data_IF_771597741698
#
_entry.id   IF_771597741698
#
_cell.length_a   1.000
_cell.length_b   1.000
_cell.length_c   1.000
_cell.angle_alpha   90.00
_cell.angle_beta   90.00
_cell.angle_gamma   90.00
#
_symmetry.space_group_name_H-M   'P 1'
#
loop_
_entity.id
_entity.type
_entity.pdbx_description
1 polymer ?
#
# COMPACT_ATOMS: atom_id res chain seq x y z
N UNK A 1 18.01 -9.67 -14.01
CA UNK A 1 18.64 -8.59 -14.68
C UNK A 1 18.83 -7.57 -13.14
N UNK A 2 17.52 -7.19 -12.67
CA UNK A 2 17.52 -6.54 -11.35
C UNK A 2 18.85 -6.40 -10.78
N UNK A 3 18.73 -8.03 -9.79
CA UNK A 3 19.48 -8.40 -8.71
C UNK A 3 21.06 -8.78 -9.08
N UNK A 4 21.40 -8.63 -10.35
CA UNK A 4 22.63 -8.76 -10.85
C UNK A 4 23.21 -7.28 -10.94
N UNK A 5 22.59 -6.00 -11.02
CA UNK A 5 22.32 -4.55 -11.09
C UNK A 5 22.78 -4.24 -9.59
N UNK A 6 22.09 -4.79 -8.96
CA UNK A 6 21.79 -4.31 -6.99
C UNK A 6 23.21 -4.81 -6.53
N UNK A 7 23.66 -5.98 -6.99
CA UNK A 7 24.79 -6.86 -6.15
C UNK A 7 25.71 -5.92 -6.95
N UNK A 8 25.86 -5.21 -8.05
CA UNK A 8 27.07 -4.94 -8.59
C UNK A 8 27.36 -3.36 -8.19
N UNK A 9 26.51 -2.38 -7.50
CA UNK A 9 26.38 -1.27 -7.21
C UNK A 9 27.50 -1.35 -6.46
N UNK A 10 28.45 -0.17 -6.24
CA UNK A 10 29.68 0.02 -5.29
C UNK A 10 29.06 0.81 -4.15
N UNK A 11 27.50 1.61 -4.24
CA UNK A 11 27.10 2.34 -3.00
C UNK A 11 25.70 1.65 -3.37
N UNK A 12 25.16 1.09 -1.67
CA UNK A 12 24.19 0.72 -1.66
C UNK A 12 22.78 1.59 -2.07
N UNK A 13 21.90 1.53 -2.52
CA UNK A 13 20.18 2.42 -2.47
C UNK A 13 20.33 3.30 -0.65
N UNK A 14 20.53 3.93 -0.52
CA UNK A 14 20.33 4.68 0.67
C UNK A 14 19.03 5.00 1.27
N UNK A 15 18.11 4.22 1.79
CA UNK A 15 16.29 4.30 2.06
C UNK A 15 16.26 5.14 3.37
N UNK A 16 15.68 5.93 3.60
CA UNK A 16 14.87 6.20 5.06
C UNK A 16 13.70 5.96 4.99
N UNK A 17 13.09 5.44 6.24
CA UNK A 17 12.40 5.04 6.86
C UNK A 17 11.35 5.72 8.02
N UNK A 18 9.97 6.60 7.24
CA UNK A 18 9.30 7.42 8.47
C UNK A 18 8.14 6.42 9.19
N UNK A 19 8.00 6.63 10.19
CA UNK A 19 6.70 5.47 10.92
C UNK A 19 7.82 3.89 11.45
N UNK A 20 7.92 3.56 12.38
CA UNK A 20 8.74 2.06 12.99
C UNK A 20 7.32 1.36 13.19
N UNK A 21 6.08 1.42 13.18
CA UNK A 21 5.18 0.56 13.11
C UNK A 21 5.37 -0.63 12.75
N UNK A 22 3.95 -1.45 12.65
CA UNK A 22 4.15 -3.05 11.97
C UNK A 22 4.50 -2.82 10.22
N UNK A 23 4.05 -2.12 9.56
CA UNK A 23 4.76 -2.25 8.00
C UNK A 23 6.08 -1.63 8.04
N UNK A 24 6.11 -0.01 8.65
CA UNK A 24 7.79 0.45 8.45
C UNK A 24 8.94 -0.52 9.18
N UNK A 25 8.52 -1.07 10.70
CA UNK A 25 9.86 -2.02 10.80
C UNK A 25 9.88 -2.94 10.00
N UNK A 26 8.54 -3.60 9.28
CA UNK A 26 8.38 -4.95 8.32
C UNK A 26 9.31 -4.44 7.16
N UNK A 27 9.62 -3.40 6.34
CA UNK A 27 10.33 -2.61 5.62
C UNK A 27 11.82 -2.20 6.31
N UNK A 28 12.21 -1.90 7.20
CA UNK A 28 13.42 -2.11 8.12
C UNK A 28 13.95 -3.57 7.89
N UNK A 29 13.33 -4.54 8.20
CA UNK A 29 14.04 -5.65 8.45
C UNK A 29 14.20 -6.11 7.15
N UNK A 30 13.34 -6.28 5.98
CA UNK A 30 13.16 -6.58 4.87
C UNK A 30 14.46 -6.25 3.87
N UNK A 31 14.31 -4.60 3.96
CA UNK A 31 15.29 -4.13 3.45
C UNK A 31 16.91 -4.55 3.69
N UNK A 32 17.18 -4.72 5.21
CA UNK A 32 18.23 -5.25 5.60
C UNK A 32 18.93 -6.36 5.21
N UNK A 33 18.22 -6.97 4.42
CA UNK A 33 18.71 -8.55 4.00
C UNK A 33 18.38 -8.56 2.58
N UNK A 34 18.70 -7.32 1.83
CA UNK A 34 17.95 -7.17 0.23
C UNK A 34 19.64 -6.59 -0.13
N UNK A 35 20.12 -7.43 -1.28
CA UNK A 35 21.60 -6.65 -1.90
C UNK A 35 21.27 -5.64 -2.42
N UNK A 36 22.79 -4.42 -2.05
CA UNK A 36 22.42 -3.24 -2.68
C UNK A 36 21.26 -2.11 -2.41
N UNK A 37 21.22 -2.26 -1.47
CA UNK A 37 20.02 -1.03 -0.70
C UNK A 37 20.15 -1.40 0.70
N UNK A 38 20.05 -0.22 1.49
CA UNK A 38 20.37 -0.15 3.10
C UNK A 38 19.38 0.76 3.87
N UNK A 39 18.89 0.65 4.71
CA UNK A 39 18.39 1.63 6.00
C UNK A 39 19.42 2.23 6.68
N UNK A 40 19.51 3.88 6.16
CA UNK A 40 20.30 4.53 6.65
C UNK A 40 19.43 5.64 7.55
N UNK A 41 18.34 5.91 7.71
CA UNK A 41 17.56 6.62 8.51
C UNK A 41 16.35 5.95 8.83
N UNK A 42 16.07 6.24 10.15
CA UNK A 42 14.53 5.87 10.67
C UNK A 42 14.16 6.84 12.00
N UNK A 43 12.48 7.33 11.39
CA UNK A 43 12.11 7.95 12.19
C UNK A 43 10.67 7.29 12.85
N UNK A 44 10.88 7.68 14.19
CA UNK A 44 9.50 7.91 14.93
C UNK A 44 8.96 8.48 16.09
N UNK A 45 8.06 8.83 16.30
CA UNK A 45 7.54 9.37 17.42
C UNK A 45 8.31 8.68 19.04
N UNK A 46 8.02 7.58 18.80
CA UNK A 46 8.83 6.78 19.92
C UNK A 46 10.42 6.07 19.26
N UNK A 47 11.19 7.32 19.25
CA UNK A 47 12.66 7.41 19.58
C UNK A 47 13.43 5.75 19.93
N UNK A 48 12.95 4.91 20.77
CA UNK A 48 13.02 3.79 21.30
C UNK A 48 12.83 3.12 20.37
N UNK A 49 11.86 3.20 19.90
CA UNK A 49 11.43 2.08 18.42
C UNK A 49 12.40 2.22 17.21
N UNK A 50 12.77 3.43 16.75
CA UNK A 50 13.28 3.45 15.31
C UNK A 50 15.49 2.75 15.98
N UNK A 51 15.63 3.25 16.70
CA UNK A 51 16.70 3.15 17.43
C UNK A 51 16.80 1.73 17.65
N UNK A 52 16.19 1.10 18.56
CA UNK A 52 16.11 -0.68 18.37
C UNK A 52 15.81 -1.53 17.38
N UNK A 53 15.17 -0.99 16.38
CA UNK A 53 14.69 -1.63 14.86
C UNK A 53 15.52 -1.76 14.17
N UNK A 54 16.64 -0.28 13.94
CA UNK A 54 18.09 -0.24 13.53
C UNK A 54 18.75 -1.08 13.85
N UNK A 55 19.40 -1.11 15.66
CA UNK A 55 19.76 -1.86 15.91
C UNK A 55 19.68 -3.60 16.08
N UNK A 56 18.37 -4.00 15.99
CA UNK A 56 18.03 -5.44 15.56
C UNK A 56 18.32 -6.15 14.22
N UNK A 57 18.59 -5.05 13.18
CA UNK A 57 19.07 -5.32 12.37
C UNK A 57 20.49 -4.83 12.06
N UNK A 58 21.59 -5.12 13.13
CA UNK A 58 22.87 -5.19 13.16
C UNK A 58 23.55 -3.49 12.46
N UNK A 59 22.74 -2.18 12.68
CA UNK A 59 23.43 -1.00 12.62
C UNK A 59 23.28 -0.35 13.90
N UNK A 60 24.44 0.33 13.76
CA UNK A 60 24.92 0.98 15.23
C UNK A 60 24.54 2.44 14.69
N UNK A 61 23.53 3.00 14.93
CA UNK A 61 22.82 4.29 14.67
C UNK A 61 23.10 5.30 15.48
N UNK A 62 23.76 6.56 15.04
CA UNK A 62 23.38 7.66 15.23
C UNK A 62 21.77 8.19 16.12
N UNK A 63 21.17 8.43 17.18
CA UNK A 63 20.64 9.08 17.84
C UNK A 63 20.22 10.53 17.96
N UNK A 64 19.91 10.90 16.78
CA UNK A 64 19.68 12.87 16.97
C UNK A 64 18.81 13.23 16.32
N UNK A 65 17.81 14.26 16.36
CA UNK A 65 17.30 15.12 16.35
C UNK A 65 17.68 16.31 15.28
N UNK A 66 19.09 16.91 15.03
CA UNK A 66 19.55 17.86 14.56
C UNK A 66 20.47 17.40 12.86
N UNK A 67 19.81 18.06 12.00
CA UNK A 67 20.27 18.11 10.82
C UNK A 67 21.57 17.79 10.50
N UNK A 68 22.72 18.66 10.79
CA UNK A 68 24.74 18.55 11.06
C UNK A 68 24.46 17.36 11.45
N UNK A 69 24.27 16.49 13.05
CA UNK A 69 24.68 15.63 13.21
C UNK A 69 24.09 14.24 12.19
N UNK A 70 23.20 14.32 11.55
CA UNK A 70 22.75 13.18 11.01
C UNK A 70 23.19 13.03 9.81
N UNK A 71 23.79 13.81 9.13
CA UNK A 71 23.92 14.05 7.62
C UNK A 71 25.44 14.02 7.87
N UNK A 72 26.51 14.14 9.18
CA UNK A 72 27.97 13.61 9.36
C UNK A 72 27.65 12.08 9.82
N UNK A 73 26.81 11.38 10.11
CA UNK A 73 26.55 10.25 10.18
C UNK A 73 26.37 9.28 9.08
N UNK A 74 25.10 9.90 8.15
CA UNK A 74 25.34 9.46 6.98
C UNK A 74 26.59 9.39 5.98
N UNK A 75 27.35 10.22 6.03
CA UNK A 75 28.63 10.45 5.29
C UNK A 75 29.46 9.17 5.91
N UNK A 76 29.80 8.92 6.79
CA UNK A 76 30.53 7.93 7.56
C UNK A 76 30.09 6.23 7.30
N UNK A 77 28.52 6.40 6.68
CA UNK A 77 28.00 5.12 6.54
C UNK A 77 27.39 4.67 8.00
N UNK A 78 26.70 5.29 8.87
CA UNK A 78 26.30 5.23 9.87
C UNK A 78 25.07 5.54 10.06
N UNK A 79 23.84 4.83 10.24
CA UNK A 79 22.55 5.10 9.88
C UNK A 79 22.39 6.19 11.13
N UNK A 80 21.01 6.93 10.78
CA UNK A 80 20.06 7.72 11.96
C UNK A 80 18.76 7.40 12.30
N UNK A 81 18.67 7.31 13.88
CA UNK A 81 17.73 7.35 14.43
C UNK A 81 17.52 8.79 15.21
N UNK A 82 15.99 8.95 14.38
CA UNK A 82 15.43 10.49 15.21
C UNK A 82 14.15 10.46 15.70
N UNK A 83 13.28 10.96 16.36
CA UNK A 83 12.24 11.45 16.93
C UNK A 83 11.49 12.12 16.23
N UNK A 84 11.87 13.30 14.85
CA UNK A 84 11.55 14.00 13.99
C UNK A 84 11.17 13.20 12.57
N UNK A 85 10.12 12.95 12.63
CA UNK A 85 9.61 12.72 11.00
C UNK A 85 10.20 13.91 9.99
N UNK A 86 10.23 14.86 10.25
CA UNK A 86 10.68 16.20 9.41
C UNK A 86 12.01 16.06 8.72
N UNK A 87 12.96 15.07 9.82
CA UNK A 87 14.22 15.35 9.63
C UNK A 87 14.60 14.46 8.04
N UNK A 88 14.27 13.46 8.15
CA UNK A 88 14.53 12.37 7.02
C UNK A 88 14.48 12.73 5.52
N UNK A 89 13.24 13.74 5.29
CA UNK A 89 13.18 14.64 3.70
C UNK A 89 13.99 15.01 3.78
N UNK A 90 15.14 15.65 4.98
CA UNK A 90 16.60 16.69 4.67
C UNK A 90 17.52 16.02 4.47
N UNK A 91 17.45 14.69 4.16
CA UNK A 91 19.03 14.10 4.40
C UNK A 91 19.22 13.83 3.23
N UNK A 92 20.56 13.23 3.05
CA UNK A 92 21.19 12.82 1.51
C UNK A 92 20.74 11.36 1.14
N UNK A 93 19.49 10.93 1.44
CA UNK A 93 18.59 9.70 0.82
C UNK A 93 19.24 9.91 -0.64
N UNK A 94 18.60 8.19 -1.04
CA UNK A 94 17.78 8.28 -2.27
C UNK A 94 16.70 8.15 -2.66
N UNK A 95 15.39 7.42 -1.45
CA UNK A 95 14.27 7.13 -0.97
C UNK A 95 13.87 7.28 -0.24
N UNK A 96 12.84 7.74 0.36
CA UNK A 96 11.61 7.36 1.72
C UNK A 96 10.60 6.84 1.40
N UNK A 97 10.91 6.12 2.85
CA UNK A 97 9.09 5.06 2.28
C UNK A 97 8.69 5.40 3.69
N UNK A 98 7.26 6.03 3.41
CA UNK A 98 6.82 6.95 3.98
C UNK A 98 5.31 5.68 5.26
N UNK A 99 5.44 5.51 6.34
CA UNK A 99 4.86 4.29 6.55
C UNK A 99 3.77 4.65 7.76
N UNK A 100 3.85 5.62 8.57
CA UNK A 100 3.11 6.69 9.50
C UNK A 100 1.94 6.35 9.70
N UNK A 101 1.21 5.70 8.67
CA UNK A 101 -0.29 5.83 8.68
C UNK A 101 -1.36 7.33 9.03
N UNK A 102 -0.59 8.06 9.20
CA UNK A 102 -1.05 9.51 9.72
C UNK A 102 -1.07 10.45 7.76
N UNK A 103 -2.10 10.97 7.78
CA UNK A 103 -2.35 11.24 6.62
C UNK A 103 -1.87 12.46 6.55
N UNK A 104 -1.71 13.54 7.50
CA UNK A 104 -1.21 14.71 7.63
C UNK A 104 0.51 14.88 7.24
N UNK A 105 1.24 13.80 8.49
CA UNK A 105 2.27 13.95 8.61
C UNK A 105 2.80 12.97 7.29
N UNK A 106 2.34 11.82 6.57
CA UNK A 106 2.42 11.69 5.84
C UNK A 106 2.63 12.49 4.87
N UNK A 107 1.51 13.27 4.93
CA UNK A 107 1.32 14.44 2.86
C UNK A 107 3.26 15.68 2.84
N UNK A 108 3.29 16.18 4.54
CA UNK A 108 3.96 17.01 4.35
C UNK A 108 5.24 15.97 4.42
N UNK A 109 5.51 14.93 4.85
CA UNK A 109 7.05 14.13 4.55
C UNK A 109 7.09 13.77 3.37
N UNK A 110 6.18 13.38 2.48
CA UNK A 110 6.35 13.38 0.86
C UNK A 110 6.28 14.54 0.25
N UNK A 111 5.77 15.87 0.49
CA UNK A 111 5.84 17.06 -0.14
C UNK A 111 7.60 17.41 0.11
N UNK A 112 7.74 17.78 1.53
CA UNK A 112 9.10 18.09 2.21
C UNK A 112 10.34 17.36 1.21
N UNK A 113 10.02 15.55 0.85
CA UNK A 113 10.92 14.62 0.35
C UNK A 113 11.30 15.40 -1.22
N UNK A 114 10.15 15.42 -1.82
CA UNK A 114 10.20 15.37 -3.37
C UNK A 114 11.04 17.14 -3.69
N UNK A 115 10.42 18.23 -2.59
CA UNK A 115 11.17 19.39 -2.45
C UNK A 115 12.94 19.25 -2.18
N UNK A 116 12.82 18.41 -1.68
CA UNK A 116 14.65 17.94 -1.28
C UNK A 116 15.20 16.83 -2.65
N UNK A 117 14.29 16.93 -3.25
CA UNK A 117 14.63 16.07 -4.87
C UNK A 117 15.02 14.76 -3.95
N UNK A 118 14.11 13.26 -3.51
CA UNK A 118 13.99 12.31 -3.09
C UNK A 118 12.71 11.80 -3.42
N UNK A 119 13.31 10.53 -3.70
CA UNK A 119 12.08 9.79 -4.25
C UNK A 119 11.55 8.69 -2.88
N UNK A 120 10.00 9.08 -3.41
CA UNK A 120 9.19 9.13 -2.25
C UNK A 120 8.00 7.61 -2.96
N UNK A 121 8.73 6.35 -1.83
CA UNK A 121 7.32 5.22 -1.61
C UNK A 121 6.82 5.68 -0.59
N UNK A 122 5.10 5.14 -1.34
CA UNK A 122 4.33 5.98 -0.16
C UNK A 122 3.01 4.50 0.23
N UNK A 123 3.46 3.98 1.79
CA UNK A 123 2.19 3.35 2.31
C UNK A 123 1.09 3.72 3.09
N UNK A 124 1.30 5.38 2.70
CA UNK A 124 -0.20 5.85 3.67
C UNK A 124 -1.39 5.90 2.62
N UNK A 125 -2.33 4.87 2.15
CA UNK A 125 -2.93 4.74 0.99
C UNK A 125 -4.24 6.43 1.43
N UNK A 126 -4.73 6.42 2.30
CA UNK A 126 -5.23 7.12 3.22
C UNK A 126 -4.78 8.86 3.03
N UNK A 127 -3.49 9.10 2.66
CA UNK A 127 -2.77 10.67 2.20
C UNK A 127 -2.53 10.47 0.45
N UNK A 128 -2.84 9.17 -0.14
CA UNK A 128 -2.55 9.18 -1.45
C UNK A 128 -4.03 9.48 -2.06
N UNK A 129 -5.02 8.79 -1.55
CA UNK A 129 -5.92 9.10 -2.65
C UNK A 129 -6.79 10.54 -1.86
N UNK A 130 -5.93 11.50 -1.35
CA UNK A 130 -6.25 12.67 -1.22
C UNK A 130 -5.49 13.52 -2.00
N UNK A 131 -4.12 13.61 -1.52
CA UNK A 131 -2.94 14.25 -2.15
C UNK A 131 -2.04 13.63 -3.04
N UNK A 132 -2.09 12.71 -3.30
CA UNK A 132 -1.29 12.02 -4.30
C UNK A 132 -1.30 12.17 -5.57
N UNK A 133 -2.21 12.55 -6.28
CA UNK A 133 -2.37 13.28 -7.40
C UNK A 133 -1.65 14.64 -7.32
N UNK A 134 -1.88 15.51 -6.58
CA UNK A 134 -0.65 16.43 -6.05
C UNK A 134 1.04 16.65 -6.34
N UNK A 135 0.59 15.16 -5.14
CA UNK A 135 2.43 14.54 -5.01
C UNK A 135 2.91 14.36 -6.09
N UNK A 136 2.47 13.26 -7.00
CA UNK A 136 2.87 12.69 -8.35
C UNK A 136 2.97 13.97 -9.28
N UNK A 137 2.24 15.01 -9.39
CA UNK A 137 2.69 15.93 -10.32
C UNK A 137 3.85 17.00 -9.80
N UNK A 138 4.03 17.07 -8.58
CA UNK A 138 5.18 18.15 -8.06
C UNK A 138 6.51 16.54 -8.44
N UNK A 139 6.46 15.54 -8.01
CA UNK A 139 7.45 14.75 -7.75
C UNK A 139 7.97 14.75 -10.09
N UNK A 140 7.26 14.81 -10.40
CA UNK A 140 7.46 14.37 -12.16
C UNK A 140 8.17 16.13 -12.67
N UNK A 141 7.78 17.51 -12.07
CA UNK A 141 8.36 18.48 -12.02
C UNK A 141 9.89 18.48 -11.32
N UNK A 142 10.15 17.79 -10.28
CA UNK A 142 11.33 17.52 -9.10
C UNK A 142 12.34 16.41 -10.33
N UNK A 143 11.51 15.88 -10.99
CA UNK A 143 11.98 14.64 -11.45
C UNK A 143 12.64 13.51 -11.06
N UNK A 144 11.78 13.31 -9.81
CA UNK A 144 12.22 11.99 -8.71
C UNK A 144 10.57 11.76 -8.67
N UNK A 145 10.52 10.23 -8.19
CA UNK A 145 9.50 9.39 -8.48
C UNK A 145 8.84 9.11 -7.25
N UNK A 146 7.40 9.42 -7.36
CA UNK A 146 6.34 9.03 -6.30
C UNK A 146 5.29 8.11 -6.52
N UNK A 147 5.58 7.40 -6.05
CA UNK A 147 4.37 5.98 -5.93
C UNK A 147 4.30 5.05 -4.54
N UNK A 148 2.41 4.43 -4.69
CA UNK A 148 2.41 3.38 -3.96
C UNK A 148 3.13 2.16 -4.12
N UNK A 149 3.57 1.69 -2.62
CA UNK A 149 3.97 0.63 -2.47
C UNK A 149 3.81 -0.42 -2.96
N UNK A 150 4.44 -1.54 -3.47
CA UNK A 150 3.78 -2.68 -3.98
C UNK A 150 3.43 -3.55 -2.82
N UNK A 151 3.06 -4.97 -3.21
CA UNK A 151 2.39 -5.81 -2.19
C UNK A 151 1.05 -5.56 -1.25
N UNK A 152 1.41 -4.26 -1.14
CA UNK A 152 -1.13 -3.65 -0.51
C UNK A 152 -1.75 -4.05 -1.72
N UNK A 153 -3.62 -4.17 -1.38
CA UNK A 153 -3.93 -4.50 -2.23
C UNK A 153 -3.73 -3.38 -3.58
N UNK A 154 -3.58 -2.53 -3.52
CA UNK A 154 -3.67 -1.47 -4.59
C UNK A 154 -2.80 -1.56 -5.61
N UNK A 155 -1.37 -1.56 -4.71
CA UNK A 155 -0.35 -2.08 -5.78
C UNK A 155 -0.33 -3.25 -6.10
N UNK A 156 -0.66 -4.38 -5.46
CA UNK A 156 -0.97 -5.92 -6.02
C UNK A 156 -1.91 -5.74 -7.52
N UNK A 157 -3.31 -5.28 -7.39
CA UNK A 157 -4.38 -5.16 -8.11
C UNK A 157 -3.35 -4.21 -9.47
N UNK A 158 -2.86 -3.63 -9.31
CA UNK A 158 -1.89 -2.37 -10.38
C UNK A 158 -1.55 -3.56 -11.28
N UNK A 159 -0.44 -4.57 -10.75
CA UNK A 159 0.57 -5.06 -11.18
C UNK A 159 -0.15 -6.95 -12.13
N UNK A 160 -1.35 -6.91 -11.40
CA UNK A 160 -1.88 -7.42 -12.38
C UNK A 160 -2.81 -7.24 -13.48
N UNK A 161 -3.36 -6.19 -13.48
CA UNK A 161 -4.07 -5.59 -14.16
C UNK A 161 -3.20 -4.78 -15.77
N UNK A 162 -1.86 -4.87 -15.32
CA UNK A 162 -1.15 -3.66 -15.97
C UNK A 162 -0.66 -5.22 -16.87
N UNK A 163 -0.38 -6.35 -15.54
CA UNK A 163 0.06 -7.50 -17.14
C UNK A 163 -1.51 -8.12 -17.43
N UNK A 164 -2.24 -7.94 -17.70
CA UNK A 164 -3.52 -8.30 -18.47
C UNK A 164 -3.36 -7.49 -19.50
N UNK A 165 -3.61 -6.19 -19.13
CA UNK A 165 -3.32 -5.10 -20.31
C UNK A 165 -2.52 -5.17 -21.42
N UNK A 166 -0.97 -5.53 -20.53
CA UNK A 166 -0.12 -5.51 -21.63
C UNK A 166 0.28 -7.09 -22.69
N UNK A 167 -0.96 -8.15 -22.14
CA UNK A 167 -1.11 -8.88 -23.10
C UNK A 167 -2.21 -8.82 -23.82
N UNK A 168 -3.08 -7.83 -23.91
CA UNK A 168 -4.01 -6.75 -24.81
C UNK A 168 -5.28 -7.38 -24.27
N UNK A 169 -5.73 -7.70 -23.06
CA UNK A 169 -6.58 -8.23 -22.42
C UNK A 169 -7.53 -7.30 -21.99
N UNK A 170 -8.62 -6.97 -22.24
CA UNK A 170 -9.38 -5.95 -21.85
C UNK A 170 -10.31 -6.12 -20.11
N UNK A 171 -9.69 -5.53 -19.48
CA UNK A 171 -9.73 -5.50 -17.92
C UNK A 171 -11.70 -5.04 -17.89
N UNK A 172 -12.17 -6.34 -17.17
CA UNK A 172 -13.78 -6.11 -17.01
C UNK A 172 -13.78 -5.43 -15.66
N UNK A 173 -13.18 -6.25 -14.86
CA UNK A 173 -13.80 -5.53 -13.20
C UNK A 173 -11.83 -5.78 -12.16
N UNK A 174 -11.77 -5.16 -11.63
CA UNK A 174 -10.44 -4.90 -10.94
C UNK A 174 -10.73 -4.88 -9.27
N UNK A 175 -10.54 -5.55 -8.10
CA UNK A 175 -10.79 -5.29 -6.93
C UNK A 175 -10.01 -6.43 -5.96
N UNK A 176 -10.56 -6.08 -5.00
CA UNK A 176 -10.27 -7.11 -3.37
C UNK A 176 -11.14 -8.15 -3.01
N UNK A 177 -10.65 -9.29 -2.09
CA UNK A 177 -11.20 -9.83 -1.32
C UNK A 177 -12.31 -8.54 0.10
N UNK A 178 -12.71 -8.84 0.77
CA UNK A 178 -13.76 -8.67 1.98
C UNK A 178 -14.23 -9.33 2.92
N UNK A 179 -14.15 -8.32 3.86
CA UNK A 179 -15.01 -9.38 4.98
C UNK A 179 -16.13 -8.35 5.71
N UNK A 180 -16.88 -8.43 5.55
CA UNK A 180 -17.39 -7.02 6.11
C UNK A 180 -18.93 -7.69 5.91
N UNK A 181 -19.38 -7.42 7.28
CA UNK A 181 -21.04 -7.82 8.23
C UNK A 181 -21.73 -6.75 8.14
N UNK A 182 -23.23 -7.35 8.26
CA UNK A 182 -24.39 -5.91 7.84
C UNK A 182 -23.65 -5.09 9.29
N UNK A 183 -23.58 -5.34 10.29
CA UNK A 183 -23.35 -4.69 11.33
C UNK A 183 -22.21 -3.93 11.89
N UNK A 184 -21.05 -3.83 10.55
CA UNK A 184 -20.08 -3.58 10.53
C UNK A 184 -19.63 -1.86 10.15
N UNK A 185 -20.85 -1.28 9.17
CA UNK A 185 -20.58 0.32 9.07
C UNK A 185 -20.72 0.56 10.00
N UNK A 186 -21.63 0.43 11.04
CA UNK A 186 -21.79 0.66 12.55
C UNK A 186 -20.71 0.51 13.74
N UNK A 187 -19.67 -0.44 13.03
CA UNK A 187 -18.42 -0.84 14.08
C UNK A 187 -17.68 0.33 14.36
N UNK A 188 -17.23 0.45 16.20
CA UNK A 188 -16.35 1.49 16.53
C UNK A 188 -14.93 0.08 17.13
N UNK A 189 -14.32 1.44 17.21
CA UNK A 189 -12.70 0.70 17.74
C UNK A 189 -13.13 -0.54 19.24
N UNK A 190 -14.25 -0.11 19.91
CA UNK A 190 -14.35 -0.90 20.72
C UNK A 190 -15.40 -2.05 20.33
N UNK A 191 -16.10 -1.66 19.34
CA UNK A 191 -16.62 -3.39 18.60
C UNK A 191 -15.68 -4.35 18.41
N UNK A 192 -14.31 -4.10 18.24
CA UNK A 192 -13.35 -4.92 17.90
C UNK A 192 -12.17 -5.03 18.89
N UNK A 193 -12.25 -4.40 19.91
CA UNK A 193 -11.26 -4.04 20.90
C UNK A 193 -10.46 -5.32 21.40
N UNK A 194 -11.29 -6.68 21.75
CA UNK A 194 -10.73 -7.67 22.21
C UNK A 194 -10.14 -8.43 20.83
N UNK A 195 -10.86 -8.44 19.81
CA UNK A 195 -9.98 -8.95 18.02
C UNK A 195 -8.44 -8.48 17.71
N UNK A 196 -8.89 -6.82 17.85
CA UNK A 196 -8.08 -6.21 17.76
C UNK A 196 -6.15 -6.56 19.05
N UNK A 197 -6.82 -6.91 20.36
CA UNK A 197 -5.52 -6.85 21.23
C UNK A 197 -5.03 -8.27 21.01
N UNK A 198 -6.17 -9.24 20.69
CA UNK A 198 -5.48 -10.41 20.40
C UNK A 198 -4.57 -10.51 19.09
N UNK A 199 -4.64 -9.70 18.33
CA UNK A 199 -4.30 -9.74 17.05
C UNK A 199 -3.04 -8.99 17.12
N UNK A 200 -2.92 -8.33 17.87
CA UNK A 200 -1.27 -7.29 18.69
C UNK A 200 -1.64 -6.35 17.69
N UNK A 201 -2.73 -5.61 17.20
CA UNK A 201 -3.33 -4.69 16.14
C UNK A 201 -4.25 -3.52 17.26
N UNK A 202 -3.38 -2.14 16.66
CA UNK A 202 -4.77 -1.06 17.17
C UNK A 202 -5.72 -1.18 17.00
N UNK A 203 -7.04 -1.13 17.91
CA UNK A 203 -8.15 -1.17 17.54
C UNK A 203 -8.73 0.32 16.32
N UNK A 204 -8.05 1.11 16.04
CA UNK A 204 -8.75 1.98 15.31
C UNK A 204 -8.38 1.28 14.15
N UNK A 205 -6.84 0.66 13.51
CA UNK A 205 -7.31 0.52 12.77
C UNK A 205 -7.22 -1.21 12.48
N UNK A 206 -7.75 -1.49 13.42
CA UNK A 206 -8.76 -3.14 12.90
C UNK A 206 -10.04 -2.72 12.74
N UNK A 207 -10.23 -1.66 13.75
CA UNK A 207 -12.12 -1.00 13.08
C UNK A 207 -12.24 -0.71 11.77
N UNK A 208 -11.24 -0.22 11.23
CA UNK A 208 -10.87 0.23 9.77
C UNK A 208 -10.86 -0.79 8.84
N UNK A 209 -10.52 -2.01 8.97
CA UNK A 209 -10.58 -2.86 8.33
C UNK A 209 -11.69 -3.71 8.36
N UNK A 210 -12.67 -4.15 9.40
CA UNK A 210 -13.76 -4.48 9.52
C UNK A 210 -15.37 -3.52 8.67
N UNK A 211 -15.17 -2.10 9.30
CA UNK A 211 -15.97 -1.14 9.06
C UNK A 211 -16.36 -0.55 7.22
N UNK A 212 -15.34 -1.45 6.56
CA UNK A 212 -15.05 -1.36 5.36
C UNK A 212 -14.11 0.11 4.62
N UNK A 213 -13.96 0.56 5.46
CA UNK A 213 -13.07 2.16 5.59
C UNK A 213 -12.15 2.10 4.71
N UNK A 214 -11.08 0.83 5.08
CA UNK A 214 -9.49 0.44 4.40
C UNK A 214 -10.05 -0.02 3.07
N UNK A 215 -11.17 -1.36 2.74
CA UNK A 215 -11.39 -1.85 1.81
C UNK A 215 -11.63 -0.41 0.17
N UNK A 216 -12.82 0.74 1.08
CA UNK A 216 -13.30 1.63 0.28
C UNK A 216 -11.86 2.44 -0.59
N UNK A 217 -10.65 3.10 0.94
CA UNK A 217 -10.07 3.55 0.42
C UNK A 217 -8.86 3.52 -0.65
N UNK A 218 -8.68 1.67 -0.28
CA UNK A 218 -7.80 1.02 -1.27
C UNK A 218 -8.20 1.20 -2.57
N UNK A 219 -9.91 0.78 -2.39
CA UNK A 219 -10.39 0.79 -4.35
C UNK A 219 -10.55 2.08 -4.67
N UNK A 220 -10.40 3.54 -4.30
CA UNK A 220 -10.14 5.09 -4.44
C UNK A 220 -8.66 4.82 -5.63
N UNK A 221 -7.61 3.88 -4.14
CA UNK A 221 -6.15 4.16 -5.26
C UNK A 221 -6.10 3.52 -6.20
N UNK A 222 -7.21 2.33 -6.16
CA UNK A 222 -6.84 1.20 -7.39
C UNK A 222 -7.47 2.02 -8.95
N UNK A 223 -8.93 2.71 -8.43
CA UNK A 223 -9.35 3.45 -9.55
C UNK A 223 -9.27 4.67 -9.87
N UNK A 224 -8.34 5.84 -8.81
CA UNK A 224 -7.80 6.38 -9.63
C UNK A 224 -6.73 6.28 -10.52
N UNK A 225 -5.87 5.44 -10.37
CA UNK A 225 -4.55 4.87 -11.05
C UNK A 225 -4.94 3.97 -12.64
N UNK A 226 -5.89 3.12 -12.15
CA UNK A 226 -6.13 2.28 -13.40
C UNK A 226 -7.50 3.36 -14.10
N UNK A 227 -7.69 4.09 -13.71
CA UNK A 227 -8.81 4.98 -14.28
C UNK A 227 -10.44 4.75 -14.69
N UNK A 228 -10.27 3.60 -13.67
CA UNK A 228 -11.78 2.60 -13.75
C UNK A 228 -12.56 2.99 -12.59
N UNK A 229 -13.73 3.35 -12.77
CA UNK A 229 -14.61 4.42 -11.55
C UNK A 229 -15.11 2.61 -10.80
N UNK A 230 -15.87 3.18 -9.91
CA UNK A 230 -17.08 2.05 -9.28
C UNK A 230 -18.25 2.58 -10.03
N UNK A 231 -18.90 1.40 -10.31
CA UNK A 231 -20.30 1.73 -11.06
C UNK A 231 -21.46 1.84 -10.02
N UNK A 232 -21.42 2.09 -8.59
CA UNK A 232 -22.09 2.62 -7.44
C UNK A 232 -22.05 2.91 -6.60
N UNK A 233 -21.87 4.01 -5.70
CA UNK A 233 -21.65 4.09 -4.53
C UNK A 233 -21.30 3.29 -3.90
N UNK A 234 -19.84 2.79 -3.09
CA UNK A 234 -19.68 2.05 -1.78
C UNK A 234 -18.99 0.60 -2.98
N UNK A 235 -19.31 0.84 -3.94
CA UNK A 235 -19.05 -0.64 -4.74
C UNK A 235 -20.05 -1.34 -4.70
N UNK A 236 -20.52 -2.52 -5.32
CA UNK A 236 -21.60 -3.70 -4.83
C UNK A 236 -21.50 -4.53 -4.32
N UNK A 237 -19.96 -4.50 -4.16
CA UNK A 237 -19.46 -5.95 -2.61
C UNK A 237 -20.55 -7.30 -2.68
N UNK A 238 -20.90 -7.65 -3.35
CA UNK A 238 -21.52 -8.76 -3.59
C UNK A 238 -20.82 -10.05 -2.82
N UNK A 239 -21.72 -11.47 -2.36
CA UNK A 239 -20.73 -12.49 -2.16
C UNK A 239 -20.55 -13.03 -3.33
N UNK A 240 -18.75 -13.13 -3.31
CA UNK A 240 -18.38 -14.05 -4.45
C UNK A 240 -17.09 -14.65 -4.06
N UNK A 241 -17.19 -15.92 -4.78
CA UNK A 241 -15.94 -17.06 -4.70
C UNK A 241 -15.41 -17.06 -5.34
N UNK A 242 -14.06 -17.04 -5.60
CA UNK A 242 -12.73 -16.98 -6.09
C UNK A 242 -13.58 -17.85 -7.91
N UNK A 243 -14.58 -18.86 -8.04
CA UNK A 243 -14.22 -19.21 -9.14
C UNK A 243 -15.49 -18.75 -9.64
N UNK A 244 -16.25 -17.99 -9.18
CA UNK A 244 -17.59 -17.44 -9.85
C UNK A 244 -17.00 -16.13 -10.21
N UNK A 245 -15.79 -15.44 -9.80
CA UNK A 245 -15.70 -14.06 -10.27
C UNK A 245 -15.99 -13.18 -11.64
N UNK A 246 -15.62 -14.64 -12.72
CA UNK A 246 -15.42 -14.01 -13.69
C UNK A 246 -17.51 -13.86 -14.19
N UNK A 247 -18.05 -14.66 -13.80
CA UNK A 247 -19.63 -14.89 -13.63
C UNK A 247 -20.21 -13.32 -13.38
N UNK A 248 -20.31 -13.37 -11.92
CA UNK A 248 -20.37 -11.99 -10.92
C UNK A 248 -20.50 -11.02 -11.76
N UNK A 249 -18.64 -10.98 -11.53
CA UNK A 249 -18.48 -9.99 -12.12
C UNK A 249 -17.93 -9.25 -14.14
N UNK A 250 -19.54 -10.22 -14.21
CA UNK A 250 -19.50 -9.81 -16.37
C UNK A 250 -20.48 -8.53 -15.89
N UNK A 251 -20.46 -8.90 -17.55
CA UNK A 251 -22.09 -7.35 -17.95
C UNK A 251 -23.27 -8.27 -17.76
N UNK A 252 -24.41 -7.57 -16.92
CA UNK A 252 -25.67 -7.46 -16.96
C UNK A 252 -26.31 -8.27 -18.25
N UNK A 253 -26.04 -8.14 -19.32
CA UNK A 253 -26.40 -9.06 -20.62
C UNK A 253 -26.05 -10.70 -20.93
N UNK A 254 -24.68 -10.33 -20.03
CA UNK A 254 -23.90 -11.89 -20.05
C UNK A 254 -23.99 -12.79 -18.45
N UNK A 255 -25.24 -12.20 -17.57
CA UNK A 255 -25.64 -12.56 -16.80
C UNK A 255 -24.96 -12.33 -15.49
N UNK A 256 -23.98 -11.52 -15.58
CA UNK A 256 -23.44 -10.64 -14.22
C UNK A 256 -24.20 -9.34 -13.40
N UNK A 257 -23.71 -8.79 -13.17
CA UNK A 257 -24.34 -7.64 -12.13
C UNK A 257 -23.56 -5.85 -12.70
N UNK A 258 -22.98 -5.82 -14.07
CA UNK A 258 -22.13 -5.03 -14.13
C UNK A 258 -23.06 -4.30 -15.17
N UNK A 259 -23.05 -2.94 -15.32
CA UNK A 259 -23.70 -2.40 -16.50
C UNK A 259 -22.71 -2.17 -17.69
N UNK A 260 -21.65 -1.80 -17.25
CA UNK A 260 -20.02 -1.85 -17.88
C UNK A 260 -19.06 -2.11 -17.55
N UNK A 261 -18.22 -2.52 -18.51
CA UNK A 261 -16.81 -2.80 -18.39
C UNK A 261 -15.38 -1.99 -17.98
N UNK A 262 -14.41 -2.12 -16.91
CA UNK A 262 -13.41 -1.07 -17.20
C UNK A 262 -13.83 -0.60 -15.70
N UNK A 263 -14.47 -1.11 -14.19
CA UNK A 263 -14.61 -0.30 -13.44
C UNK A 263 -14.27 -1.25 -11.48
N UNK A 264 -14.53 -1.09 -11.12
CA UNK A 264 -14.11 -1.49 -9.94
C UNK A 264 -14.65 -1.75 -8.32
N UNK A 265 -14.62 -2.78 -8.01
CA UNK A 265 -15.57 -3.23 -7.23
C UNK A 265 -14.93 -4.61 -5.87
N UNK A 266 -15.42 -5.13 -5.03
CA UNK A 266 -15.30 -5.99 -3.96
C UNK A 266 -15.95 -7.13 -4.17
N UNK A 267 -15.26 -8.66 -3.42
CA UNK A 267 -15.80 -9.92 -3.42
C UNK A 267 -15.94 -10.22 -2.22
N UNK A 268 -17.10 -9.67 -1.72
CA UNK A 268 -17.26 -10.38 0.10
C UNK A 268 -17.50 -11.75 0.27
N UNK A 269 -16.24 -12.16 1.49
CA UNK A 269 -16.92 -13.22 1.61
C UNK A 269 -18.11 -13.72 2.75
N UNK A 270 -18.67 -12.61 3.27
CA UNK A 270 -20.08 -12.91 3.66
C UNK A 270 -21.27 -12.91 2.96
N UNK A 271 -22.04 -14.01 3.01
CA UNK A 271 -22.95 -14.54 2.36
C UNK A 271 -24.34 -13.83 2.71
N UNK A 272 -25.32 -13.52 1.85
CA UNK A 272 -27.09 -13.21 1.88
C UNK A 272 -27.82 -13.11 3.32
N UNK A 273 -26.91 -14.48 4.04
CA UNK A 273 -27.72 -14.81 5.32
C UNK A 273 -26.91 -14.41 6.57
N UNK A 274 -25.73 -13.58 5.90
CA UNK A 274 -24.78 -12.98 7.12
C UNK A 274 -23.63 -14.39 7.49
N UNK A 275 -23.73 -15.36 7.09
CA UNK A 275 -22.52 -16.28 7.44
C UNK A 275 -21.31 -15.89 6.66
N UNK A 276 -19.59 -16.65 7.43
CA UNK A 276 -18.56 -16.37 6.52
C UNK A 276 -18.10 -17.20 6.30
N UNK A 277 -17.93 -16.86 4.70
CA UNK A 277 -17.01 -18.05 4.05
C UNK A 277 -15.99 -18.59 4.00
N UNK A 278 -15.51 -19.55 4.36
CA UNK A 278 -14.34 -20.27 5.43
C UNK A 278 -13.54 -20.58 3.60
N UNK A 279 -14.28 -20.96 3.06
CA UNK A 279 -13.65 -21.69 1.75
C UNK A 279 -13.75 -21.09 0.44
N UNK A 280 -12.94 -20.90 -0.29
CA UNK A 280 -13.24 -20.46 -1.93
C UNK A 280 -13.15 -18.82 -1.86
N UNK A 281 -13.10 -18.16 -0.90
CA UNK A 281 -13.57 -16.89 -0.55
C UNK A 281 -12.16 -16.33 -1.48
N UNK A 282 -12.39 -15.03 -2.25
CA UNK A 282 -11.52 -14.51 -2.72
C UNK A 282 -10.51 -13.63 -1.20
N UNK A 283 -11.17 -13.48 -0.23
CA UNK A 283 -10.28 -12.58 1.22
C UNK A 283 -9.03 -13.69 1.82
N UNK A 284 -8.11 -13.15 2.19
CA UNK A 284 -7.42 -12.57 1.41
C UNK A 284 -6.65 -12.25 0.54
N UNK A 285 -6.64 -11.41 -0.45
CA UNK A 285 -6.77 -11.76 -1.83
C UNK A 285 -7.00 -10.84 -2.51
N UNK A 286 -6.71 -10.35 -4.02
CA UNK A 286 -7.07 -9.43 -4.86
C UNK A 286 -7.78 -10.25 -6.27
N UNK A 287 -8.24 -9.23 -7.59
CA UNK A 287 -8.82 -10.18 -8.75
C UNK A 287 -8.70 -9.12 -9.97
N UNK A 288 -8.48 -9.44 -10.93
CA UNK A 288 -9.05 -8.77 -12.27
C UNK A 288 -9.68 -10.00 -13.16
N UNK A 289 -10.75 -9.37 -13.49
CA UNK A 289 -11.59 -10.16 -14.28
C UNK A 289 -11.45 -9.49 -15.60
N UNK A 290 -10.98 -10.07 -16.54
CA UNK A 290 -10.68 -9.84 -18.17
C UNK A 290 -11.16 -10.73 -18.91
N UNK A 291 -11.70 -9.69 -20.04
CA UNK A 291 -12.58 -10.05 -21.65
C UNK A 291 -10.97 -10.13 -22.64
N UNK A 292 -11.85 -10.86 -23.55
CA UNK A 292 -11.02 -10.69 -25.12
C UNK A 292 -12.12 -10.65 -26.18
N UNK A 293 -11.33 -9.64 -27.34
CA UNK A 293 -12.69 -9.54 -28.26
C UNK A 293 -12.36 -10.81 -29.56
N UNK A 294 -11.00 -10.98 -29.13
CA UNK A 294 -10.54 -12.24 -29.89
C UNK A 294 -11.23 -13.95 -29.78
N UNK A 295 -12.68 -14.40 -30.59
CA UNK A 295 -13.28 -15.54 -30.36
C UNK A 295 -12.28 -16.21 -29.41
N UNK A 296 -11.60 -16.48 -30.10
CA UNK A 296 -10.57 -18.11 -30.03
C UNK A 296 -9.75 -17.71 -28.97
N UNK A 297 -9.64 -17.01 -27.76
CA UNK A 297 -9.32 -16.10 -27.18
C UNK A 297 -9.92 -16.89 -25.63
N UNK A 298 -11.81 -16.20 -26.01
CA UNK A 298 -12.70 -16.68 -25.40
C UNK A 298 -12.96 -18.03 -25.19
N UNK A 299 -12.42 -18.63 -24.20
CA UNK A 299 -12.85 -19.98 -24.39
C UNK A 299 -14.22 -20.26 -23.91
N UNK A 300 -14.79 -20.69 -25.09
CA UNK A 300 -16.04 -21.36 -25.57
C UNK A 300 -16.94 -22.11 -24.04
#
# INVERSE_FOLDING_TARGET
MYLAELRGRTEPIRVGVVGIGRMGRGVVDQVSTMAGMRVMAAADVDLGRAEACLRENDADPVVTDRLGPAQDALRIGRPVATGDAGLIPQLELDALVEATGLPEVGSRVAADAIENRRHVVMLNVEADVVVGPILAERARRAGVVYTLAAGDQPGAIFELAEWAQTLGFRVVCAGRGTVLFADDHHATPDTYREQAERNRNNAKMYCSFRDGTKSQTEMAAVSNVLRMPPEVRGMHEPYCRWQDLGRVFSLEKDGGILSSVGVVDMANAVDGSGRYGHEDKVFPGIFVVVTSDHAGVRSS
#
